data_IF_921001753121
#
_entry.id   IF_921001753121
#
_cell.length_a   1.000
_cell.length_b   1.000
_cell.length_c   1.000
_cell.angle_alpha   90.00
_cell.angle_beta   90.00
_cell.angle_gamma   90.00
#
_symmetry.space_group_name_H-M   'P 1'
#
loop_
_entity.id
_entity.type
_entity.pdbx_description
1 polymer ?
#
# COMPACT_ATOMS: atom_id res chain seq x y z
N UNK A 1 -42.06 31.93 14.97
CA UNK A 1 -41.14 31.92 16.53
C UNK A 1 -39.41 31.92 16.24
N UNK A 2 -39.19 33.17 16.49
CA UNK A 2 -37.54 33.40 16.68
C UNK A 2 -36.99 33.16 18.19
N UNK A 3 -36.34 32.24 18.24
CA UNK A 3 -35.52 31.90 19.90
C UNK A 3 -34.43 32.44 19.48
N UNK A 4 -33.84 33.59 19.71
CA UNK A 4 -32.92 33.99 20.26
C UNK A 4 -32.09 33.42 21.59
N UNK A 5 -30.94 32.37 21.07
CA UNK A 5 -30.19 31.91 22.19
C UNK A 5 -29.49 32.91 22.77
N UNK A 6 -29.92 33.92 23.38
CA UNK A 6 -28.39 35.22 24.27
C UNK A 6 -27.29 34.09 25.29
N UNK A 7 -26.71 33.65 24.63
CA UNK A 7 -25.56 33.14 25.04
C UNK A 7 -25.00 34.00 25.41
N UNK A 8 -24.70 33.89 27.32
CA UNK A 8 -23.67 34.94 28.18
C UNK A 8 -22.92 34.76 28.45
N UNK A 9 -22.06 36.10 28.38
CA UNK A 9 -20.50 36.79 27.70
C UNK A 9 -19.60 35.54 28.65
N UNK A 10 -20.02 34.87 29.82
CA UNK A 10 -18.90 34.06 30.35
C UNK A 10 -18.57 32.79 29.91
N UNK A 11 -20.08 32.49 29.30
CA UNK A 11 -20.25 31.08 28.63
C UNK A 11 -19.18 31.37 26.72
N UNK A 12 -19.37 32.22 26.03
CA UNK A 12 -17.90 32.57 25.62
C UNK A 12 -17.08 33.06 25.62
N UNK A 13 -16.41 32.59 26.62
CA UNK A 13 -14.65 33.04 27.16
C UNK A 13 -14.26 31.45 27.35
N UNK A 14 -15.76 30.75 27.73
CA UNK A 14 -15.33 29.29 28.22
C UNK A 14 -15.11 28.15 26.93
N UNK A 15 -15.81 28.70 25.62
CA UNK A 15 -15.95 27.91 24.58
C UNK A 15 -14.64 28.50 24.03
N UNK A 16 -14.65 30.09 23.88
CA UNK A 16 -13.22 30.41 23.44
C UNK A 16 -11.57 29.15 23.98
N UNK A 17 -11.60 29.24 25.24
CA UNK A 17 -11.18 28.44 25.79
C UNK A 17 -11.00 26.99 25.62
N UNK A 18 -11.95 26.26 25.31
CA UNK A 18 -12.12 25.06 24.93
C UNK A 18 -11.95 24.85 23.61
N UNK A 19 -11.97 25.35 22.75
CA UNK A 19 -11.70 25.72 21.24
C UNK A 19 -10.98 26.17 21.19
N UNK A 20 -9.70 26.93 21.89
CA UNK A 20 -8.05 27.38 21.94
C UNK A 20 -7.14 25.91 22.48
N UNK A 21 -8.15 25.09 23.68
CA UNK A 21 -7.39 24.00 23.92
C UNK A 21 -7.71 22.88 22.85
N UNK A 22 -8.45 22.87 22.46
CA UNK A 22 -8.54 21.87 21.21
C UNK A 22 -7.50 22.54 19.83
N UNK A 23 -7.44 23.34 19.71
CA UNK A 23 -6.33 24.00 18.55
C UNK A 23 -4.85 23.83 18.44
N UNK A 24 -4.52 23.65 19.88
CA UNK A 24 -3.17 22.83 20.25
C UNK A 24 -2.49 21.74 19.53
N UNK A 25 -3.09 21.75 18.12
CA UNK A 25 -2.97 20.98 17.52
C UNK A 25 -2.39 19.44 17.59
N UNK A 26 -2.77 18.25 17.30
CA UNK A 26 -2.36 17.15 16.64
C UNK A 26 -0.92 17.29 16.30
N UNK A 27 -0.14 17.33 16.87
CA UNK A 27 1.38 17.67 16.51
C UNK A 27 1.04 16.53 15.23
N UNK A 28 0.97 16.75 14.12
CA UNK A 28 0.67 15.99 12.77
C UNK A 28 2.24 15.13 12.62
N UNK A 29 2.40 13.65 13.16
CA UNK A 29 3.13 12.97 13.08
C UNK A 29 4.25 13.17 12.24
N UNK A 30 5.55 13.49 12.74
CA UNK A 30 6.59 13.80 11.42
C UNK A 30 7.01 12.07 10.92
N UNK A 31 6.57 11.72 9.88
CA UNK A 31 6.96 10.66 9.39
C UNK A 31 8.47 10.86 9.18
N UNK A 32 9.29 9.57 9.31
CA UNK A 32 10.76 9.65 9.03
C UNK A 32 11.17 10.45 7.98
N UNK A 33 10.32 10.19 6.84
CA UNK A 33 10.68 10.72 5.54
C UNK A 33 10.33 12.81 6.05
N UNK A 34 9.78 12.91 6.78
CA UNK A 34 9.69 14.61 7.03
C UNK A 34 10.38 15.53 6.81
N UNK A 35 12.07 15.20 6.93
CA UNK A 35 13.48 15.76 7.07
C UNK A 35 13.64 15.66 6.12
N UNK A 36 13.78 14.83 4.71
CA UNK A 36 14.13 14.46 4.02
C UNK A 36 14.04 15.56 2.58
N UNK A 37 14.67 16.02 1.74
CA UNK A 37 14.45 16.56 0.65
C UNK A 37 13.21 16.45 -0.72
N UNK A 38 12.67 16.66 -1.29
CA UNK A 38 11.70 16.00 -2.53
C UNK A 38 12.68 15.26 -3.36
N UNK A 39 13.90 14.91 -4.22
CA UNK A 39 14.77 14.81 -4.62
C UNK A 39 15.25 13.55 -3.92
N UNK A 40 15.31 13.34 -2.58
CA UNK A 40 15.76 12.10 -1.91
C UNK A 40 14.38 11.18 -1.65
N UNK A 41 13.40 11.76 -1.86
CA UNK A 41 12.10 11.32 -1.26
C UNK A 41 11.10 10.73 -2.34
N UNK A 42 12.16 11.49 -3.54
CA UNK A 42 11.40 10.02 -4.73
C UNK A 42 12.67 9.57 -4.78
N UNK A 43 14.19 9.56 -4.97
CA UNK A 43 15.51 8.30 -5.14
C UNK A 43 14.75 7.23 -3.95
N UNK A 44 14.01 7.47 -2.77
CA UNK A 44 13.77 6.66 -1.87
C UNK A 44 12.83 5.49 -2.40
N UNK A 45 11.63 6.61 -2.92
CA UNK A 45 10.18 5.71 -3.25
C UNK A 45 10.59 5.21 -4.55
N UNK A 46 11.55 5.74 -5.45
CA UNK A 46 11.66 4.85 -6.90
C UNK A 46 12.52 3.75 -6.31
N UNK A 47 13.49 3.61 -5.38
CA UNK A 47 14.26 2.28 -4.83
C UNK A 47 13.13 1.61 -4.09
N UNK A 48 11.81 2.11 -3.10
CA UNK A 48 10.61 0.87 -2.86
C UNK A 48 10.21 0.59 -4.47
N UNK A 49 9.91 1.38 -5.17
CA UNK A 49 9.27 0.64 -6.40
C UNK A 49 9.76 -0.11 -7.13
N UNK A 50 10.56 0.03 -6.97
CA UNK A 50 12.05 -1.25 -7.99
C UNK A 50 11.85 -2.98 -7.12
N UNK A 51 11.99 -2.51 -5.87
CA UNK A 51 12.32 -3.50 -5.18
C UNK A 51 10.88 -4.41 -5.19
N UNK A 52 10.02 -3.59 -4.97
CA UNK A 52 7.66 -4.72 -5.04
C UNK A 52 8.11 -4.91 -6.49
N UNK A 53 8.64 -4.10 -7.73
CA UNK A 53 8.71 -5.08 -9.11
C UNK A 53 9.61 -6.24 -9.20
N UNK A 54 10.44 -6.34 -8.27
CA UNK A 54 12.04 -7.22 -8.24
C UNK A 54 11.09 -8.57 -7.50
N UNK A 55 9.78 -8.16 -6.84
CA UNK A 55 8.99 -9.04 -6.11
C UNK A 55 7.79 -9.94 -7.08
N UNK A 56 7.67 -8.97 -7.66
CA UNK A 56 5.99 -9.13 -8.52
C UNK A 56 7.02 -10.09 -9.23
N UNK A 57 7.69 -9.79 -10.04
CA UNK A 57 8.37 -10.23 -11.54
C UNK A 57 8.98 -12.02 -10.91
N UNK A 58 9.78 -12.14 -9.50
CA UNK A 58 9.93 -13.36 -9.22
C UNK A 58 8.12 -14.40 -8.67
N UNK A 59 7.91 -13.83 -8.32
CA UNK A 59 6.49 -14.56 -8.32
C UNK A 59 6.10 -14.72 -9.62
N UNK A 60 6.05 -14.25 -10.47
CA UNK A 60 5.16 -14.23 -11.79
C UNK A 60 6.20 -15.56 -12.50
N UNK A 61 7.55 -15.29 -12.28
CA UNK A 61 8.44 -16.52 -12.93
C UNK A 61 8.13 -17.45 -12.38
N UNK A 62 7.81 -17.85 -11.02
CA UNK A 62 7.72 -19.32 -10.15
C UNK A 62 6.06 -19.71 -10.39
N UNK A 63 5.13 -18.87 -10.79
CA UNK A 63 4.00 -19.06 -11.27
C UNK A 63 3.97 -19.49 -12.32
N UNK A 64 4.88 -18.83 -12.97
CA UNK A 64 4.82 -19.50 -14.75
C UNK A 64 5.38 -21.19 -15.17
N UNK A 65 6.27 -20.81 -13.74
CA UNK A 65 7.50 -22.81 -13.90
C UNK A 65 6.29 -23.33 -13.28
N UNK A 66 5.30 -23.07 -12.16
CA UNK A 66 4.62 -24.74 -11.61
C UNK A 66 3.33 -24.39 -12.56
N UNK A 67 3.09 -23.27 -13.16
CA UNK A 67 1.96 -23.85 -14.57
C UNK A 67 2.48 -24.81 -15.52
N UNK A 68 3.83 -24.48 -15.73
CA UNK A 68 4.12 -25.36 -17.05
C UNK A 68 4.58 -26.79 -16.34
N UNK A 69 4.98 -26.92 -15.27
CA UNK A 69 5.24 -27.65 -14.76
C UNK A 69 4.11 -29.02 -14.38
N UNK A 70 2.85 -28.11 -14.38
CA UNK A 70 1.70 -28.87 -14.36
C UNK A 70 1.06 -29.44 -15.20
N UNK A 71 1.19 -28.35 -16.30
CA UNK A 71 0.81 -28.62 -17.78
C UNK A 71 1.59 -29.69 -18.57
N UNK A 72 2.69 -30.30 -18.09
CA UNK A 72 3.49 -31.42 -18.40
C UNK A 72 3.00 -32.42 -17.91
N UNK A 73 2.30 -32.84 -16.83
CA UNK A 73 1.71 -33.74 -15.95
C UNK A 73 0.67 -33.93 -16.28
N UNK A 74 -0.44 -32.83 -16.42
CA UNK A 74 -2.10 -33.39 -16.95
C UNK A 74 -1.86 -33.98 -18.20
N UNK A 75 -1.86 -35.16 -18.16
CA UNK A 75 -1.75 -35.99 -19.79
C UNK A 75 -3.05 -36.73 -19.66
N UNK A 76 -3.90 -36.74 -20.55
CA UNK A 76 -5.19 -37.93 -20.29
C UNK A 76 -4.89 -39.23 -20.18
N UNK A 77 -3.83 -39.45 -20.04
CA UNK A 77 -3.40 -41.04 -19.84
C UNK A 77 -3.03 -41.39 -18.17
N UNK A 78 -3.19 -39.93 -17.43
CA UNK A 78 -3.46 -40.31 -16.17
C UNK A 78 -4.62 -40.69 -15.57
N UNK A 79 -4.74 -41.48 -14.51
CA UNK A 79 -6.10 -41.45 -14.09
C UNK A 79 -6.51 -40.75 -13.48
N UNK A 80 -8.24 -40.93 -12.92
CA UNK A 80 -8.51 -39.38 -12.55
C UNK A 80 -8.57 -39.09 -11.28
N UNK A 81 -8.44 -40.32 -9.83
CA UNK A 81 -7.35 -39.74 -8.84
C UNK A 81 -6.07 -38.97 -8.32
N UNK A 82 -5.06 -39.83 -9.99
CA UNK A 82 -3.75 -39.28 -9.98
C UNK A 82 -3.66 -38.24 -10.25
N UNK A 83 -4.86 -37.42 -11.22
CA UNK A 83 -4.71 -35.64 -11.79
C UNK A 83 -5.08 -35.15 -10.97
N UNK A 84 -6.18 -35.63 -9.93
CA UNK A 84 -6.65 -34.96 -8.45
C UNK A 84 -5.80 -34.77 -7.72
N UNK A 85 -5.00 -35.74 -7.55
CA UNK A 85 -3.70 -35.70 -6.67
C UNK A 85 -2.91 -34.60 -7.43
N UNK A 86 -2.60 -34.35 -8.28
CA UNK A 86 -1.69 -34.15 -9.49
C UNK A 86 -1.95 -32.10 -9.15
N UNK A 87 -3.27 -31.81 -9.36
CA UNK A 87 -4.11 -30.66 -9.21
C UNK A 87 -4.10 -30.37 -7.97
N UNK A 88 -3.76 -31.11 -6.75
CA UNK A 88 -3.86 -30.68 -5.25
C UNK A 88 -2.57 -30.17 -4.76
N UNK A 89 -1.71 -31.03 -5.43
CA UNK A 89 -0.54 -30.70 -5.42
C UNK A 89 -0.02 -28.93 -6.13
N UNK A 90 -0.10 -28.92 -7.27
CA UNK A 90 -0.32 -27.77 -7.86
C UNK A 90 -1.19 -26.47 -7.14
N UNK A 91 -1.81 -26.32 -6.34
CA UNK A 91 -2.52 -25.50 -5.76
C UNK A 91 -2.13 -25.22 -4.20
N UNK A 92 -1.21 -25.88 -3.74
CA UNK A 92 -0.87 -26.55 -2.06
C UNK A 92 0.83 -25.08 -2.47
N UNK A 93 1.21 -25.65 -4.02
CA UNK A 93 2.13 -25.32 -4.13
C UNK A 93 2.40 -23.75 -4.57
N UNK A 94 1.35 -23.16 -5.40
CA UNK A 94 1.03 -22.18 -5.93
C UNK A 94 0.14 -20.82 -4.66
N UNK A 95 -0.20 -21.90 -3.60
CA UNK A 95 -0.39 -21.30 -2.24
C UNK A 95 0.81 -20.86 -1.42
N UNK A 96 1.40 -21.70 -1.36
CA UNK A 96 2.91 -21.55 -0.73
C UNK A 96 3.64 -20.31 -1.27
N UNK A 97 3.95 -20.55 -2.66
CA UNK A 97 4.58 -19.47 -3.55
C UNK A 97 4.01 -17.80 -3.29
N UNK A 98 2.74 -17.91 -3.28
CA UNK A 98 1.65 -16.49 -2.89
C UNK A 98 1.97 -16.37 -1.80
N UNK A 99 2.08 -16.89 -0.37
CA UNK A 99 1.78 -16.37 0.77
C UNK A 99 3.41 -16.18 1.15
N UNK A 100 4.60 -16.50 0.46
CA UNK A 100 6.10 -16.11 0.81
C UNK A 100 5.86 -15.28 0.83
N UNK A 101 5.70 -14.79 -0.99
CA UNK A 101 5.64 -13.41 -1.53
C UNK A 101 5.08 -12.25 -0.53
N UNK A 102 3.31 -12.66 -0.05
CA UNK A 102 3.01 -11.80 0.38
C UNK A 102 3.46 -11.37 1.88
N UNK A 103 4.17 -12.44 2.84
CA UNK A 103 4.87 -12.55 3.84
C UNK A 103 6.08 -11.07 3.63
N UNK A 104 6.90 -11.72 2.30
CA UNK A 104 8.15 -10.82 1.73
C UNK A 104 7.80 -9.16 1.62
N UNK A 105 6.33 -9.15 1.08
CA UNK A 105 6.44 -7.39 1.11
C UNK A 105 6.02 -7.33 2.23
N UNK A 106 5.35 -7.80 3.43
CA UNK A 106 4.28 -7.26 4.53
C UNK A 106 5.98 -6.90 5.68
N UNK A 107 7.14 -8.20 5.53
CA UNK A 107 8.03 -7.70 6.40
C UNK A 107 8.90 -6.95 6.20
N UNK A 108 9.16 -6.72 4.62
CA UNK A 108 10.11 -5.73 4.10
C UNK A 108 10.17 -4.23 3.34
N UNK A 109 8.52 -4.03 3.19
CA UNK A 109 8.71 -2.89 2.37
C UNK A 109 6.97 -2.33 2.66
N UNK A 110 6.23 -2.98 3.69
CA UNK A 110 4.84 -2.63 3.80
C UNK A 110 4.75 -1.22 4.54
N UNK A 111 5.91 -1.05 5.74
CA UNK A 111 5.86 0.23 6.35
C UNK A 111 6.27 1.14 5.86
N UNK A 112 7.26 1.14 4.89
CA UNK A 112 7.95 2.18 3.87
C UNK A 112 7.20 2.70 3.13
N UNK A 113 6.08 1.90 2.26
CA UNK A 113 5.08 2.07 1.60
C UNK A 113 4.03 2.98 1.86
N UNK A 114 3.77 2.95 3.29
CA UNK A 114 3.06 3.99 4.13
C UNK A 114 3.27 5.23 4.07
N UNK A 115 4.66 4.42 4.77
CA UNK A 115 4.95 6.15 5.33
C UNK A 115 5.39 7.16 3.97
N UNK A 116 6.15 6.40 3.22
CA UNK A 116 6.16 7.41 1.93
C UNK A 116 5.68 8.07 1.09
N UNK A 117 4.04 7.22 0.96
CA UNK A 117 2.70 7.50 0.51
C UNK A 117 2.33 8.46 1.56
N UNK A 118 1.79 8.58 2.96
CA UNK A 118 1.79 9.85 3.29
C UNK A 118 2.66 10.86 3.59
N UNK A 119 4.10 10.78 3.49
CA UNK A 119 4.36 12.07 2.75
C UNK A 119 4.85 12.30 1.32
N UNK A 120 4.59 11.32 0.54
CA UNK A 120 3.70 11.87 -1.16
C UNK A 120 2.93 13.09 -0.84
N UNK A 121 1.96 11.50 -0.17
CA UNK A 121 0.41 12.94 -0.16
C UNK A 121 0.84 14.50 0.63
N UNK A 122 1.51 14.67 1.49
CA UNK A 122 1.73 15.92 2.18
C UNK A 122 2.54 16.58 1.02
N UNK A 123 3.49 16.33 0.27
CA UNK A 123 3.84 17.37 -1.01
C UNK A 123 3.22 17.34 -2.27
N UNK A 124 2.81 16.09 -2.94
CA UNK A 124 2.35 16.33 -4.14
C UNK A 124 1.11 17.11 -4.02
N UNK A 125 0.48 17.63 -5.40
CA UNK A 125 -0.61 18.30 -5.41
C UNK A 125 -2.03 17.73 -5.10
N UNK A 126 -2.95 18.09 -4.49
CA UNK A 126 -3.98 17.81 -3.99
C UNK A 126 -4.81 16.24 -5.22
N UNK A 127 -4.84 17.11 -6.31
CA UNK A 127 -5.18 16.02 -7.57
C UNK A 127 -4.91 15.05 -7.86
N UNK A 128 -3.15 14.56 -7.40
CA UNK A 128 -2.73 13.61 -7.56
C UNK A 128 -3.42 12.66 -6.30
N UNK A 129 -3.63 12.87 -5.74
CA UNK A 129 -4.01 11.84 -4.31
C UNK A 129 -5.65 11.12 -4.75
N UNK A 130 -5.32 9.81 -5.09
CA UNK A 130 -6.03 9.03 -5.65
C UNK A 130 -6.62 8.60 -3.68
N UNK A 131 -8.41 8.91 -3.78
CA UNK A 131 -8.98 8.33 -2.86
C UNK A 131 -9.39 6.49 -3.05
N UNK A 132 -9.57 6.17 -1.90
CA UNK A 132 -9.39 4.24 -2.06
C UNK A 132 -8.09 3.79 -2.41
N UNK A 133 -7.01 4.36 -2.05
CA UNK A 133 -5.48 4.01 -2.35
C UNK A 133 -5.31 2.99 -1.08
N UNK A 134 -5.82 3.87 -0.10
CA UNK A 134 -5.17 3.56 1.50
C UNK A 134 -5.30 1.85 1.93
N UNK A 135 -6.73 1.71 1.26
CA UNK A 135 -7.18 -0.30 1.85
C UNK A 135 -6.23 -0.83 1.34
N UNK A 136 -5.66 -0.48 0.03
CA UNK A 136 -4.58 -1.49 -0.63
C UNK A 136 -3.00 -1.36 -0.35
N UNK A 137 -2.64 -0.38 0.27
CA UNK A 137 -1.65 -0.34 1.02
C UNK A 137 -1.64 -1.51 2.07
N UNK A 138 -2.89 -0.98 2.78
CA UNK A 138 -3.16 -1.70 4.22
C UNK A 138 -3.01 -2.93 3.92
N UNK A 139 -3.91 -3.67 3.36
CA UNK A 139 -4.16 -5.23 3.08
C UNK A 139 -4.39 -5.48 1.50
N UNK A 140 -2.79 -5.59 1.00
CA UNK A 140 -2.49 -6.11 -0.59
C UNK A 140 -3.42 -7.53 -0.35
N UNK A 141 -4.45 -7.94 -1.28
CA UNK A 141 -4.90 -9.53 -1.47
C UNK A 141 -3.89 -10.61 -2.07
N UNK A 142 -3.45 -9.83 -2.97
CA UNK A 142 -2.68 -10.59 -4.40
C UNK A 142 -1.16 -9.84 -4.92
N UNK A 143 -0.60 -10.18 -6.07
CA UNK A 143 0.48 -9.40 -5.98
C UNK A 143 0.19 -8.26 -7.22
N UNK A 144 -1.09 -8.65 -7.77
CA UNK A 144 -1.90 -6.83 -8.56
C UNK A 144 -1.88 -5.82 -7.75
N UNK A 145 -2.35 -6.29 -6.42
CA UNK A 145 -2.03 -5.34 -5.69
C UNK A 145 -0.99 -4.94 -5.04
N UNK A 146 0.08 -5.41 -5.34
CA UNK A 146 1.35 -4.68 -4.94
C UNK A 146 2.11 -3.92 -6.46
N UNK A 147 1.51 -4.80 -7.30
CA UNK A 147 1.86 -3.87 -8.66
C UNK A 147 0.93 -2.58 -8.95
N UNK A 148 -0.14 -2.71 -8.30
CA UNK A 148 -0.89 -1.42 -8.04
C UNK A 148 -0.14 -0.03 -7.49
N UNK A 149 0.13 -1.18 -5.68
CA UNK A 149 0.92 0.21 -5.49
C UNK A 149 2.17 0.46 -5.86
N UNK A 150 3.14 -0.17 -6.39
CA UNK A 150 4.29 -0.11 -7.32
C UNK A 150 4.35 1.56 -8.20
N UNK A 151 3.21 1.51 -9.06
CA UNK A 151 2.49 2.31 -9.94
C UNK A 151 2.34 3.54 -9.55
N UNK A 152 1.18 3.32 -8.30
CA UNK A 152 0.82 4.65 -7.45
C UNK A 152 1.38 5.16 -7.00
N UNK A 153 2.77 4.36 -6.63
CA UNK A 153 4.23 5.19 -5.78
C UNK A 153 4.76 6.23 -6.62
N UNK A 154 5.01 5.76 -7.61
CA UNK A 154 5.69 6.02 -8.79
C UNK A 154 5.34 7.47 -9.57
N UNK A 155 4.20 7.22 -9.58
CA UNK A 155 2.78 8.10 -10.25
C UNK A 155 3.19 9.09 -9.21
N UNK A 156 3.27 9.25 -8.13
CA UNK A 156 3.45 10.16 -7.02
C UNK A 156 4.62 10.62 -6.59
N UNK A 157 5.87 9.85 -6.83
CA UNK A 157 7.25 10.15 -7.05
C UNK A 157 7.53 11.30 -8.01
N UNK A 158 7.13 10.69 -8.87
CA UNK A 158 7.14 11.94 -10.98
C UNK A 158 6.41 13.01 -10.38
N UNK A 159 5.87 13.49 -9.15
CA UNK A 159 4.79 14.51 -9.43
C UNK A 159 5.13 15.35 -8.46
N UNK A 160 6.52 14.95 -7.64
CA UNK A 160 7.17 16.06 -7.14
C UNK A 160 7.33 17.13 -7.00
N UNK A 161 7.64 18.52 -6.84
CA UNK A 161 7.71 19.56 -7.47
C UNK A 161 9.53 19.70 -6.92
N UNK A 162 10.40 20.31 -8.35
CA UNK A 162 11.84 20.68 -8.37
C UNK A 162 12.54 19.02 -7.63
N UNK A 163 11.85 17.68 -8.35
CA UNK A 163 12.87 16.85 -8.12
C UNK A 163 13.56 15.88 -8.85
#
# INVERSE_FOLDING_TARGET
MQTSLHLGKRCRIWLLLFLAMMSLGAAAERSVYSQISNKELKQRTLGLVKNIRDIVESYNQKDRELMTDYDKKDQPEYRSDERKNMRQQWIRQSDAVHDATMRRYKENYWADAILLLDELYRRVPQRMRQKGMLPIYQHPTNVLGMETIANHLELLAKALPDA
#
